data_IF_251096631035
#
_entry.id   IF_251096631035
#
_cell.length_a   1.000
_cell.length_b   1.000
_cell.length_c   1.000
_cell.angle_alpha   90.00
_cell.angle_beta   90.00
_cell.angle_gamma   90.00
#
_symmetry.space_group_name_H-M   'P 1'
#
loop_
_entity.id
_entity.type
_entity.pdbx_description
1 polymer ?
#
# COMPACT_ATOMS: atom_id res chain seq x y z
N UNK A 1 42.14 -21.45 10.61
CA UNK A 1 42.39 -19.63 10.37
C UNK A 1 41.28 -19.50 9.58
N UNK A 2 40.38 -18.89 10.47
CA UNK A 2 38.75 -18.75 9.26
C UNK A 2 39.32 -17.51 8.94
N UNK A 3 39.54 -17.08 7.44
CA UNK A 3 39.27 -16.01 6.79
C UNK A 3 37.68 -15.01 7.06
N UNK A 4 38.33 -13.81 7.98
CA UNK A 4 37.00 -12.92 8.15
C UNK A 4 37.32 -12.63 6.48
N UNK A 5 36.03 -12.92 5.89
CA UNK A 5 35.77 -12.28 4.75
C UNK A 5 35.05 -10.76 4.79
N UNK A 6 35.86 -9.74 4.60
CA UNK A 6 35.48 -8.02 4.76
C UNK A 6 34.04 -8.17 4.45
N UNK A 7 33.27 -7.45 4.66
CA UNK A 7 32.06 -7.01 4.12
C UNK A 7 32.31 -6.29 2.94
N UNK A 8 31.13 -6.81 1.82
CA UNK A 8 30.90 -6.16 0.77
C UNK A 8 30.37 -4.65 0.98
N UNK A 9 31.32 -4.01 0.89
CA UNK A 9 30.90 -2.70 0.79
C UNK A 9 31.14 -2.09 -0.96
N UNK A 10 29.69 -1.65 -1.32
CA UNK A 10 29.05 -1.04 -2.59
C UNK A 10 29.92 -0.04 -2.57
N UNK A 11 30.61 1.00 -3.33
CA UNK A 11 31.46 1.91 -2.72
C UNK A 11 31.25 3.08 -3.33
N UNK A 12 30.32 3.98 -2.52
CA UNK A 12 29.34 4.66 -2.81
C UNK A 12 30.12 6.53 -2.82
N UNK A 13 31.69 5.81 -3.59
CA UNK A 13 31.66 7.28 -4.03
C UNK A 13 31.04 8.64 -4.84
N UNK A 14 29.80 8.17 -5.14
CA UNK A 14 29.78 9.28 -6.08
C UNK A 14 28.50 10.34 -5.65
N UNK A 15 28.53 10.52 -4.53
CA UNK A 15 27.72 11.23 -3.23
C UNK A 15 28.25 12.48 -2.53
N UNK A 16 29.14 12.79 -3.37
CA UNK A 16 29.97 13.81 -2.95
C UNK A 16 29.60 15.09 -3.89
N UNK A 17 28.49 15.84 -3.41
CA UNK A 17 28.16 16.85 -4.04
C UNK A 17 26.94 17.31 -4.37
N UNK A 18 25.23 16.87 -3.65
CA UNK A 18 23.91 16.71 -3.84
C UNK A 18 23.72 17.62 -2.48
N UNK A 19 23.25 18.79 -2.71
CA UNK A 19 22.50 19.05 -0.87
C UNK A 19 21.28 18.42 -1.61
N UNK A 20 20.90 17.31 -0.99
CA UNK A 20 19.16 16.78 -1.45
C UNK A 20 18.89 16.52 0.29
N UNK A 21 17.50 17.38 1.01
CA UNK A 21 17.36 17.27 1.76
C UNK A 21 16.78 16.02 1.92
N UNK A 22 17.39 14.88 2.95
CA UNK A 22 17.12 13.47 2.85
C UNK A 22 16.35 12.78 4.08
N UNK A 23 16.25 14.38 5.14
CA UNK A 23 15.44 14.63 6.53
C UNK A 23 14.03 14.76 6.14
N UNK A 24 13.57 15.31 5.10
CA UNK A 24 12.12 16.30 4.92
C UNK A 24 10.96 15.28 5.71
N UNK A 25 11.26 13.85 5.80
CA UNK A 25 10.67 12.97 6.67
C UNK A 25 9.83 13.55 8.52
N UNK A 26 11.20 14.32 8.50
CA UNK A 26 10.67 14.61 9.73
C UNK A 26 9.77 16.02 9.43
N UNK A 27 10.01 16.89 8.16
CA UNK A 27 8.86 18.35 8.01
C UNK A 27 7.96 17.87 7.88
N UNK A 28 7.98 16.59 7.62
CA UNK A 28 6.63 16.04 6.73
C UNK A 28 5.82 15.58 7.67
N UNK A 29 6.32 14.78 8.89
CA UNK A 29 5.46 14.39 10.11
C UNK A 29 5.08 15.44 10.92
N UNK A 30 6.01 16.28 11.18
CA UNK A 30 5.63 18.52 11.50
C UNK A 30 4.48 18.67 11.25
N UNK A 31 4.59 18.97 9.63
CA UNK A 31 3.28 19.35 9.20
C UNK A 31 2.05 19.10 9.02
N UNK A 32 1.95 17.33 9.40
CA UNK A 32 0.95 16.92 9.30
C UNK A 32 0.24 17.22 10.63
N UNK A 33 0.98 17.23 12.25
CA UNK A 33 0.26 17.01 13.02
C UNK A 33 0.22 18.48 13.43
N UNK A 34 1.10 19.70 12.48
CA UNK A 34 -0.10 21.06 12.83
C UNK A 34 -0.64 21.66 12.02
N UNK A 35 -1.17 20.32 10.67
CA UNK A 35 -2.18 20.73 10.39
C UNK A 35 -1.56 21.57 8.88
N UNK A 36 -0.59 21.92 8.97
CA UNK A 36 -0.18 22.76 7.19
C UNK A 36 0.08 21.77 6.07
N UNK A 37 0.04 20.49 6.23
CA UNK A 37 -0.33 19.64 5.36
C UNK A 37 -1.96 18.91 5.65
N UNK A 38 -2.57 19.10 4.75
CA UNK A 38 -4.03 18.05 4.88
C UNK A 38 -4.07 17.16 4.65
N UNK A 39 -4.35 16.18 5.48
CA UNK A 39 -4.06 14.90 5.91
C UNK A 39 -5.81 13.62 6.68
N UNK A 40 -5.65 12.78 6.11
CA UNK A 40 -6.44 12.12 6.71
C UNK A 40 -6.19 11.29 8.02
N UNK A 41 -7.16 11.20 8.68
CA UNK A 41 -6.98 10.77 10.56
C UNK A 41 -5.95 9.57 10.41
N UNK A 42 -5.79 8.38 9.05
CA UNK A 42 -4.90 7.66 9.48
C UNK A 42 -3.63 7.82 9.69
N UNK A 43 -3.64 8.66 8.55
CA UNK A 43 -1.96 9.59 8.21
C UNK A 43 -1.47 10.15 9.63
N UNK A 44 -2.81 11.25 9.98
CA UNK A 44 -2.68 11.41 11.10
C UNK A 44 -1.96 10.90 12.55
N UNK A 45 -2.41 10.06 12.76
CA UNK A 45 -2.16 8.72 13.60
C UNK A 45 -0.90 8.26 13.34
N UNK A 46 -0.97 7.83 12.45
CA UNK A 46 0.38 7.46 11.85
C UNK A 46 1.68 8.03 12.04
N UNK A 47 1.83 9.51 11.90
CA UNK A 47 2.10 10.17 12.29
C UNK A 47 2.82 10.92 13.77
N UNK A 48 1.42 10.34 14.68
CA UNK A 48 1.88 10.98 15.80
C UNK A 48 2.00 9.27 16.68
N UNK A 49 2.04 8.31 16.34
CA UNK A 49 2.56 7.45 16.43
C UNK A 49 3.73 7.25 16.34
N UNK A 50 4.67 7.87 14.87
CA UNK A 50 6.19 7.87 14.95
C UNK A 50 6.80 8.97 15.59
N UNK A 51 6.08 10.01 15.76
CA UNK A 51 6.53 10.97 17.17
C UNK A 51 6.57 10.29 18.59
N UNK A 52 6.15 9.79 18.39
CA UNK A 52 5.76 9.08 20.06
C UNK A 52 6.99 8.05 20.37
N UNK A 53 6.96 7.55 19.53
CA UNK A 53 8.12 6.44 19.56
C UNK A 53 9.62 6.91 19.81
N UNK A 54 9.99 8.05 19.76
CA UNK A 54 11.15 8.84 19.88
C UNK A 54 11.03 8.79 21.78
N UNK A 55 9.82 8.81 22.46
CA UNK A 55 9.81 8.93 23.95
C UNK A 55 10.03 7.23 24.55
N UNK A 56 10.31 6.33 23.72
CA UNK A 56 10.40 5.12 24.54
C UNK A 56 11.82 4.30 24.69
N UNK A 57 11.89 3.85 25.54
CA UNK A 57 13.34 2.88 26.12
C UNK A 57 13.83 2.09 25.36
N UNK A 58 12.48 0.98 25.01
CA UNK A 58 13.27 -0.43 24.33
C UNK A 58 13.46 -0.45 22.90
N UNK A 59 13.48 0.74 22.39
CA UNK A 59 13.29 0.75 20.98
C UNK A 59 14.55 2.03 20.40
N UNK A 60 14.99 2.08 19.45
CA UNK A 60 15.68 3.77 19.13
C UNK A 60 15.48 4.05 17.61
N UNK A 61 15.65 5.06 17.16
CA UNK A 61 16.06 5.48 16.08
C UNK A 61 17.33 5.86 14.93
N UNK A 62 17.25 4.78 14.07
CA UNK A 62 18.35 4.26 13.41
C UNK A 62 18.54 5.52 12.36
N UNK A 63 18.71 7.08 12.54
CA UNK A 63 19.03 8.02 11.23
C UNK A 63 19.51 7.26 10.54
N UNK A 64 21.31 7.14 10.77
CA UNK A 64 22.43 5.99 9.70
C UNK A 64 21.79 4.95 8.53
N UNK A 65 21.18 4.30 9.39
CA UNK A 65 20.43 3.32 7.91
C UNK A 65 19.60 4.16 7.42
N UNK A 66 18.21 4.85 7.83
CA UNK A 66 17.58 5.51 7.11
C UNK A 66 18.68 6.79 5.95
N UNK A 67 19.53 7.16 6.14
CA UNK A 67 19.72 7.75 5.07
C UNK A 67 21.08 6.96 4.24
N UNK A 68 21.29 6.30 4.77
CA UNK A 68 21.89 5.50 3.81
C UNK A 68 21.16 4.85 2.51
N UNK A 69 19.69 4.42 2.90
CA UNK A 69 18.54 4.12 2.27
C UNK A 69 18.47 4.85 1.33
N UNK A 70 18.02 6.25 1.33
CA UNK A 70 17.60 7.41 0.92
C UNK A 70 18.73 7.66 -0.11
N UNK A 71 19.58 8.08 0.57
CA UNK A 71 21.38 8.00 -0.42
C UNK A 71 21.27 6.73 -2.01
N UNK A 72 20.83 5.54 -1.23
CA UNK A 72 20.80 4.54 -2.38
C UNK A 72 19.79 5.06 -3.20
N UNK A 73 18.60 5.51 -2.79
CA UNK A 73 16.99 5.49 -3.85
C UNK A 73 17.58 6.77 -4.70
N UNK A 74 18.70 7.81 -4.07
CA UNK A 74 18.84 8.63 -4.95
C UNK A 74 19.80 8.95 -5.60
N UNK A 75 20.37 7.49 -5.95
CA UNK A 75 21.02 7.05 -7.53
C UNK A 75 20.40 6.56 -8.54
N UNK A 76 19.36 6.05 -8.32
CA UNK A 76 18.21 5.35 -9.19
C UNK A 76 17.96 6.33 -9.61
N UNK A 77 17.51 5.89 -11.23
CA UNK A 77 17.04 6.87 -12.54
C UNK A 77 15.25 6.55 -12.39
N UNK A 78 14.80 7.57 -13.13
CA UNK A 78 13.70 6.99 -13.90
C UNK A 78 14.23 6.86 -15.37
N UNK A 79 13.22 6.05 -15.85
CA UNK A 79 13.48 5.56 -17.53
C UNK A 79 12.20 6.02 -18.28
N UNK A 80 10.97 6.97 -17.80
CA UNK A 80 10.24 7.05 -18.88
C UNK A 80 9.25 8.36 -18.34
N UNK A 81 8.83 8.68 -19.02
CA UNK A 81 7.97 10.00 -18.84
C UNK A 81 8.83 11.32 -18.91
N UNK A 82 7.92 12.22 -18.46
CA UNK A 82 8.48 13.68 -17.76
C UNK A 82 10.13 13.64 -16.98
N UNK A 83 10.03 12.35 -16.48
CA UNK A 83 11.46 12.55 -15.33
C UNK A 83 12.41 11.67 -16.09
N UNK A 84 11.94 11.23 -17.34
CA UNK A 84 13.11 10.56 -17.89
C UNK A 84 14.55 10.86 -17.18
N UNK A 85 15.52 10.00 -16.96
CA UNK A 85 17.09 10.33 -17.06
C UNK A 85 17.07 10.78 -15.52
N UNK A 86 16.13 11.57 -14.63
CA UNK A 86 16.29 12.14 -14.11
C UNK A 86 16.19 11.18 -12.50
N UNK A 87 16.92 11.25 -11.28
CA UNK A 87 17.33 10.24 -10.43
C UNK A 87 15.91 10.68 -9.73
N UNK A 88 16.07 9.54 -8.88
CA UNK A 88 14.68 9.86 -8.01
C UNK A 88 14.62 9.65 -6.85
N UNK A 89 13.92 10.57 -6.87
CA UNK A 89 13.70 11.81 -5.69
C UNK A 89 12.68 11.83 -4.74
N UNK A 90 12.34 10.86 -3.60
CA UNK A 90 11.78 10.27 -2.61
C UNK A 90 10.68 11.95 -2.57
N UNK A 91 9.94 11.82 -2.42
CA UNK A 91 8.82 12.96 -1.84
C UNK A 91 9.04 12.94 -0.52
N UNK A 92 8.12 13.78 0.41
CA UNK A 92 8.60 13.77 1.92
C UNK A 92 7.61 12.56 2.32
N UNK A 93 6.55 12.51 2.14
CA UNK A 93 5.46 10.86 2.42
C UNK A 93 6.16 10.07 2.55
N UNK A 94 7.03 9.60 0.80
CA UNK A 94 7.71 8.20 0.32
C UNK A 94 9.00 8.20 1.82
N UNK A 95 9.78 9.51 2.10
CA UNK A 95 11.27 9.61 2.58
C UNK A 95 10.37 9.05 4.36
N UNK A 96 9.00 9.58 4.35
CA UNK A 96 8.65 8.98 5.76
C UNK A 96 8.49 7.36 6.02
N UNK A 97 8.05 7.01 4.75
CA UNK A 97 7.82 5.56 4.62
C UNK A 97 9.08 4.85 5.06
N UNK A 98 9.96 5.23 3.96
CA UNK A 98 11.06 4.74 4.45
C UNK A 98 11.75 4.49 5.97
N UNK A 99 11.74 5.79 6.32
CA UNK A 99 12.07 6.03 7.96
C UNK A 99 11.71 5.21 8.63
N UNK A 100 9.80 5.40 8.60
CA UNK A 100 9.31 4.42 9.32
C UNK A 100 9.41 2.76 8.79
N UNK A 101 9.52 2.09 8.24
CA UNK A 101 9.87 0.77 7.93
C UNK A 101 11.45 0.25 8.83
N UNK A 102 12.47 1.53 8.33
CA UNK A 102 14.17 0.92 8.63
C UNK A 102 14.36 1.67 9.43
N UNK A 103 13.83 2.87 9.86
CA UNK A 103 14.76 3.90 11.44
C UNK A 103 14.66 3.42 12.79
N UNK A 104 13.18 2.69 12.96
CA UNK A 104 12.92 2.14 14.21
C UNK A 104 13.53 0.31 14.08
N UNK A 105 14.40 0.50 15.53
CA UNK A 105 15.24 -0.78 16.40
C UNK A 105 15.32 -1.10 17.38
N UNK A 106 14.71 -2.46 18.25
CA UNK A 106 14.96 -2.80 19.16
C UNK A 106 16.64 -2.46 19.98
N UNK A 107 16.67 -1.65 21.02
CA UNK A 107 17.76 -1.80 21.54
C UNK A 107 18.59 -3.04 22.20
N UNK A 108 17.81 -4.46 22.14
CA UNK A 108 18.53 -5.74 22.43
C UNK A 108 19.30 -6.02 21.50
N UNK A 109 18.50 -6.05 20.62
CA UNK A 109 18.56 -7.06 18.88
C UNK A 109 19.49 -6.40 18.06
N UNK A 110 19.16 -4.82 18.13
CA UNK A 110 19.35 -4.24 16.94
C UNK A 110 18.80 -4.60 15.83
N UNK A 111 17.76 -5.26 16.14
CA UNK A 111 16.41 -5.83 14.68
C UNK A 111 15.63 -4.78 14.62
N UNK A 112 15.00 -4.68 12.91
CA UNK A 112 13.99 -3.88 12.93
C UNK A 112 13.05 -4.30 13.37
N UNK A 113 11.94 -2.99 14.38
CA UNK A 113 10.76 -3.45 14.79
C UNK A 113 9.68 -3.78 13.90
N UNK A 114 9.61 -3.01 12.79
CA UNK A 114 9.01 -2.90 11.45
C UNK A 114 8.73 -4.63 10.91
N UNK A 115 7.88 -4.79 10.72
CA UNK A 115 7.76 -6.58 9.79
C UNK A 115 6.73 -6.95 8.97
N UNK A 116 5.62 -6.25 9.26
CA UNK A 116 4.40 -5.64 8.23
C UNK A 116 4.19 -4.32 7.59
N UNK A 117 3.80 -3.93 7.08
CA UNK A 117 3.64 -2.87 6.30
C UNK A 117 2.61 -2.82 5.44
N UNK A 118 1.74 -1.81 5.76
CA UNK A 118 0.40 -1.66 4.48
C UNK A 118 0.22 -0.26 3.73
N UNK A 119 0.29 -0.23 2.90
CA UNK A 119 0.39 1.36 1.86
C UNK A 119 -0.73 1.48 1.48
N UNK A 120 -1.54 2.14 1.52
CA UNK A 120 -2.73 2.36 0.71
C UNK A 120 -2.85 3.53 0.00
N UNK A 121 -2.19 4.30 -0.88
CA UNK A 121 -2.76 5.26 -1.56
C UNK A 121 -3.29 5.05 -3.43
N UNK A 122 -3.93 6.13 -3.22
CA UNK A 122 -4.33 6.42 -4.91
C UNK A 122 -3.57 6.13 -6.52
N UNK A 123 -4.08 5.96 -6.84
CA UNK A 123 -2.90 5.54 -8.44
C UNK A 123 -2.03 6.09 -8.93
N UNK A 124 -1.21 6.23 -9.66
CA UNK A 124 -0.44 7.27 -10.05
C UNK A 124 0.42 7.99 -8.70
N UNK A 125 0.57 7.53 -7.56
CA UNK A 125 0.94 7.60 -6.80
C UNK A 125 2.98 7.18 -6.57
N UNK A 126 3.10 6.60 -7.78
CA UNK A 126 4.62 6.05 -7.90
C UNK A 126 4.62 4.87 -6.51
N UNK A 127 3.70 3.98 -6.25
CA UNK A 127 4.24 2.98 -5.73
C UNK A 127 4.85 1.62 -6.34
N UNK A 128 4.56 1.51 -7.35
CA UNK A 128 5.34 0.45 -8.10
C UNK A 128 6.97 0.95 -8.48
N UNK A 129 7.43 2.22 -8.19
CA UNK A 129 8.71 2.55 -8.41
C UNK A 129 9.61 2.92 -7.10
N UNK A 130 8.36 3.10 -5.86
CA UNK A 130 8.72 3.08 -4.46
C UNK A 130 8.96 1.48 -4.31
N UNK A 131 8.11 0.55 -4.26
CA UNK A 131 7.75 -0.89 -4.35
C UNK A 131 9.50 -1.32 -4.64
N UNK A 132 9.87 -1.29 -5.67
CA UNK A 132 10.96 -1.46 -6.49
C UNK A 132 12.21 -0.34 -5.67
N UNK A 133 12.26 0.52 -5.00
CA UNK A 133 13.67 1.38 -4.34
C UNK A 133 13.57 0.18 -3.49
N UNK A 134 12.71 0.38 -2.38
CA UNK A 134 12.24 -0.62 -1.37
C UNK A 134 13.01 -2.43 -1.50
N UNK A 135 12.78 -2.58 -2.39
CA UNK A 135 13.27 -4.23 -2.72
C UNK A 135 14.94 -3.58 -3.09
N UNK A 136 15.33 -3.17 -3.73
CA UNK A 136 16.92 -3.22 -4.16
C UNK A 136 17.83 -2.23 -2.95
N UNK A 137 17.14 -1.54 -2.10
CA UNK A 137 17.85 -1.18 -1.15
C UNK A 137 17.24 -1.88 0.19
N UNK A 138 16.57 -2.78 0.26
CA UNK A 138 16.82 -3.97 1.19
C UNK A 138 17.73 -4.93 0.64
N UNK A 139 17.86 -5.29 -0.84
CA UNK A 139 18.79 -6.78 -0.80
C UNK A 139 20.31 -5.98 -0.99
N UNK A 140 20.31 -4.60 -0.95
CA UNK A 140 21.96 -4.14 -0.88
C UNK A 140 22.19 -3.60 0.80
N UNK A 141 21.39 -3.65 1.41
CA UNK A 141 21.74 -2.83 3.03
C UNK A 141 21.32 -3.81 4.17
N UNK A 142 20.77 -4.70 3.74
CA UNK A 142 20.33 -5.62 5.21
C UNK A 142 20.95 -6.68 5.21
N UNK A 143 22.29 -6.45 4.38
CA UNK A 143 23.28 -7.36 4.76
C UNK A 143 23.30 -9.39 5.46
N UNK A 144 21.99 -9.41 5.07
CA UNK A 144 21.80 -10.74 5.10
C UNK A 144 22.29 -11.61 3.83
N UNK A 145 23.24 -12.43 3.85
CA UNK A 145 23.40 -13.65 3.14
C UNK A 145 22.19 -14.57 2.45
N UNK A 146 21.52 -14.65 1.36
CA UNK A 146 21.26 -15.71 0.61
C UNK A 146 19.43 -14.99 0.57
N UNK A 147 19.72 -13.78 0.67
CA UNK A 147 17.75 -13.06 0.82
C UNK A 147 17.56 -13.45 -0.71
N UNK A 148 16.07 -13.83 -0.38
CA UNK A 148 15.17 -14.14 -1.51
C UNK A 148 14.52 -12.79 -1.24
N UNK A 149 13.81 -12.05 -2.29
CA UNK A 149 13.17 -11.13 -2.25
C UNK A 149 12.30 -11.42 -3.44
N UNK A 150 10.89 -11.30 -3.49
CA UNK A 150 9.65 -11.70 -4.06
C UNK A 150 8.41 -9.96 -4.58
N UNK A 151 9.31 -9.95 -5.70
CA UNK A 151 7.95 -8.42 -5.60
C UNK A 151 6.56 -9.90 -6.36
N UNK A 152 5.62 -9.81 -5.98
CA UNK A 152 4.05 -10.36 -6.23
C UNK A 152 3.00 -9.61 -7.06
N UNK A 153 3.13 -9.82 -7.97
CA UNK A 153 1.58 -8.77 -8.77
C UNK A 153 0.39 -10.40 -9.05
N UNK A 154 -0.90 -9.65 -9.30
CA UNK A 154 -2.17 -10.73 -9.32
C UNK A 154 -2.26 -10.94 -10.94
N UNK A 155 -1.09 -10.51 -12.12
CA UNK A 155 -0.82 -10.86 -13.79
C UNK A 155 0.83 -10.76 -13.98
N UNK A 156 1.49 -11.99 -14.69
CA UNK A 156 2.62 -11.75 -14.99
C UNK A 156 3.06 -10.57 -15.95
N UNK A 157 1.79 -9.87 -16.56
CA UNK A 157 2.02 -9.02 -17.02
C UNK A 157 2.81 -7.47 -16.11
N UNK A 158 1.97 -7.43 -14.49
CA UNK A 158 1.75 -5.90 -13.28
C UNK A 158 3.09 -6.65 -13.13
N UNK A 159 3.34 -7.90 -13.20
CA UNK A 159 5.06 -8.64 -12.11
C UNK A 159 6.00 -8.44 -13.32
N UNK A 160 6.15 -8.48 -14.39
CA UNK A 160 7.00 -7.76 -14.99
C UNK A 160 7.83 -6.10 -15.30
N UNK A 161 6.47 -5.46 -14.78
CA UNK A 161 6.04 -4.02 -15.16
C UNK A 161 7.53 -3.83 -14.14
N UNK A 162 7.32 -4.64 -12.58
CA UNK A 162 7.77 -4.22 -11.41
C UNK A 162 9.33 -4.71 -11.63
N UNK A 163 9.26 -6.05 -12.03
CA UNK A 163 10.27 -6.22 -12.30
C UNK A 163 11.82 -5.65 -13.51
N UNK A 164 11.07 -5.02 -14.04
CA UNK A 164 11.65 -3.81 -15.22
C UNK A 164 11.89 -2.40 -14.51
N UNK A 165 10.62 -2.01 -13.45
CA UNK A 165 11.60 -1.08 -13.07
C UNK A 165 12.51 -1.33 -12.01
N UNK A 166 12.63 -2.60 -11.31
CA UNK A 166 13.84 -2.63 -10.69
C UNK A 166 15.13 -2.99 -10.78
N UNK A 167 15.14 -3.45 -12.10
CA UNK A 167 16.37 -3.56 -13.76
C UNK A 167 16.79 -2.35 -13.49
N UNK A 168 16.01 -1.60 -13.83
CA UNK A 168 16.57 0.07 -14.31
C UNK A 168 17.23 0.99 -13.50
N UNK A 169 16.55 0.41 -12.45
CA UNK A 169 17.36 1.23 -10.86
C UNK A 169 18.48 0.68 -10.93
N UNK A 170 17.82 -0.45 -10.63
CA UNK A 170 19.83 -1.57 -10.64
C UNK A 170 20.22 -0.90 -11.44
N UNK A 171 20.22 -1.20 -12.93
CA UNK A 171 20.87 -0.81 -13.94
C UNK A 171 21.69 0.80 -13.31
N UNK A 172 21.08 1.56 -13.13
CA UNK A 172 21.35 2.74 -13.06
C UNK A 172 22.44 3.56 -11.61
N UNK A 173 22.47 2.37 -11.21
CA UNK A 173 23.20 2.70 -10.18
C UNK A 173 24.46 1.39 -10.14
N UNK A 174 24.54 0.29 -10.98
CA UNK A 174 25.42 -0.42 -11.40
C UNK A 174 25.50 -0.62 -12.99
N UNK A 175 26.22 0.85 -13.81
CA UNK A 175 25.92 0.39 -15.54
C UNK A 175 26.84 -0.63 -15.65
N UNK A 176 27.50 -0.69 -15.35
CA UNK A 176 28.63 -1.83 -15.45
C UNK A 176 28.52 -3.25 -15.85
N UNK A 177 27.55 -3.41 -14.41
CA UNK A 177 27.00 -5.15 -13.85
C UNK A 177 28.16 -5.41 -13.41
N UNK A 178 28.82 -5.07 -12.26
CA UNK A 178 29.64 -5.74 -11.68
C UNK A 178 29.44 -6.22 -10.35
N UNK A 179 28.32 -5.46 -9.49
CA UNK A 179 27.50 -5.99 -8.35
C UNK A 179 26.18 -6.64 -8.44
N UNK A 180 25.75 -5.92 -9.61
CA UNK A 180 24.13 -6.48 -9.93
C UNK A 180 24.32 -7.50 -11.07
N UNK A 181 23.77 -8.81 -11.09
CA UNK A 181 23.95 -9.50 -12.66
C UNK A 181 21.94 -9.62 -13.05
N UNK A 182 21.92 -9.44 -13.98
CA UNK A 182 20.25 -8.92 -14.17
C UNK A 182 19.92 -10.15 -15.28
N UNK A 183 18.83 -11.04 -15.19
CA UNK A 183 18.35 -12.44 -16.34
C UNK A 183 17.33 -12.08 -16.39
N UNK A 184 16.43 -12.81 -17.20
CA UNK A 184 15.01 -12.54 -17.97
C UNK A 184 13.74 -12.45 -16.81
N UNK A 185 14.01 -13.18 -15.66
CA UNK A 185 13.02 -13.10 -14.74
C UNK A 185 13.92 -12.46 -12.80
N UNK A 186 15.14 -12.69 -12.91
CA UNK A 186 15.81 -12.42 -11.51
C UNK A 186 16.89 -11.12 -12.11
N UNK A 187 16.95 -10.83 -10.67
CA UNK A 187 18.15 -10.12 -10.43
C UNK A 187 18.80 -10.76 -9.30
N UNK A 188 20.52 -10.58 -9.49
CA UNK A 188 21.24 -11.53 -7.93
C UNK A 188 22.51 -10.48 -7.77
N UNK A 189 22.46 -10.56 -6.88
CA UNK A 189 23.85 -10.39 -6.22
C UNK A 189 24.55 -11.65 -5.76
N UNK A 190 25.38 -12.22 -7.15
CA UNK A 190 26.71 -13.37 -6.67
C UNK A 190 26.96 -13.65 -5.60
N UNK A 191 28.01 -12.88 -5.40
CA UNK A 191 28.53 -12.76 -4.25
C UNK A 191 28.09 -12.73 -2.70
N UNK A 192 26.73 -12.45 -2.69
CA UNK A 192 25.90 -12.62 -1.29
C UNK A 192 25.01 -14.12 -1.53
N UNK A 193 24.79 -14.49 -2.48
CA UNK A 193 23.71 -15.68 -3.07
C UNK A 193 22.06 -14.96 -3.49
N UNK A 194 22.12 -13.57 -3.43
CA UNK A 194 20.98 -13.11 -3.16
C UNK A 194 20.23 -12.74 -4.29
N UNK A 195 18.74 -13.10 -4.10
CA UNK A 195 17.99 -12.59 -5.15
C UNK A 195 16.83 -11.80 -5.46
N UNK A 196 16.55 -10.54 -6.12
CA UNK A 196 15.23 -10.16 -6.48
C UNK A 196 14.46 -11.12 -7.38
N UNK A 197 13.24 -11.64 -7.63
CA UNK A 197 12.49 -12.52 -7.97
C UNK A 197 11.27 -12.10 -8.34
N UNK A 198 10.30 -12.02 -9.29
CA UNK A 198 8.62 -11.58 -9.48
C UNK A 198 8.35 -12.82 -9.83
N UNK A 199 6.93 -12.76 -9.15
CA UNK A 199 5.93 -13.65 -9.41
C UNK A 199 4.59 -13.47 -9.37
N UNK A 200 3.70 -13.96 -10.41
CA UNK A 200 2.36 -14.11 -10.38
C UNK A 200 1.77 -14.75 -9.47
N UNK A 201 0.21 -14.40 -9.43
CA UNK A 201 -0.20 -15.04 -8.35
C UNK A 201 -0.65 -16.27 -9.54
N UNK A 202 -1.11 -16.22 -10.68
CA UNK A 202 -1.27 -17.93 -11.36
C UNK A 202 0.50 -18.94 -11.46
N UNK A 203 1.52 -18.14 -11.40
CA UNK A 203 2.48 -18.94 -11.15
C UNK A 203 2.90 -19.47 -9.36
N UNK A 204 2.38 -19.05 -8.72
CA UNK A 204 2.76 -19.15 -7.52
C UNK A 204 3.03 -21.12 -6.88
N UNK A 205 3.50 -21.91 -6.83
CA UNK A 205 3.41 -22.89 -6.72
C UNK A 205 2.97 -22.57 -4.88
N UNK A 206 2.68 -24.32 -4.46
CA UNK A 206 2.44 -24.45 -2.81
C UNK A 206 3.59 -24.19 -1.74
N UNK A 207 4.66 -23.92 -2.06
CA UNK A 207 5.26 -24.69 -0.91
C UNK A 207 7.24 -24.31 -1.51
N UNK A 208 8.37 -23.74 -0.97
CA UNK A 208 9.78 -23.63 -1.00
C UNK A 208 10.20 -22.75 -0.95
N UNK A 209 9.09 -21.26 -0.81
CA UNK A 209 9.44 -19.88 -0.86
C UNK A 209 10.45 -19.49 0.84
N UNK A 210 11.56 -18.91 0.83
CA UNK A 210 12.07 -18.19 1.55
C UNK A 210 12.43 -16.87 1.74
N UNK A 211 11.04 -16.31 1.65
CA UNK A 211 11.32 -14.53 1.99
C UNK A 211 11.85 -13.71 2.51
N UNK A 212 13.03 -13.12 2.67
CA UNK A 212 13.69 -12.01 3.41
C UNK A 212 12.75 -10.74 3.66
N UNK A 213 12.39 -10.56 2.19
CA UNK A 213 11.42 -9.70 1.57
C UNK A 213 10.22 -10.11 0.72
N UNK A 214 9.02 -10.13 1.24
CA UNK A 214 8.13 -10.13 -0.53
C UNK A 214 7.47 -8.74 0.09
N UNK A 215 7.06 -8.26 -1.65
CA UNK A 215 6.06 -6.97 -1.74
C UNK A 215 5.09 -7.56 -2.61
N UNK A 216 3.54 -7.42 -2.22
CA UNK A 216 2.69 -7.50 -2.71
C UNK A 216 1.87 -6.83 -3.52
N UNK A 217 1.88 -6.36 -4.86
CA UNK A 217 1.48 -4.98 -5.28
C UNK A 217 -0.09 -5.48 -5.67
N UNK A 218 -1.31 -4.26 -5.41
CA UNK A 218 -2.44 -4.57 -5.66
C UNK A 218 -3.16 -5.79 -4.70
N UNK A 219 -2.72 -6.40 -3.88
CA UNK A 219 -3.78 -7.14 -3.14
C UNK A 219 -5.13 -6.91 -3.09
N UNK A 220 -5.76 -5.81 -2.98
CA UNK A 220 -7.44 -5.94 -3.56
C UNK A 220 -7.64 -6.22 -4.64
N UNK A 221 -7.40 -6.63 -5.67
CA UNK A 221 -7.88 -7.61 -6.30
C UNK A 221 -7.57 -9.47 -6.06
N UNK A 222 -6.96 -9.84 -4.83
CA UNK A 222 -6.76 -11.17 -4.27
C UNK A 222 -7.95 -11.02 -3.60
N UNK A 223 -8.75 -12.45 -3.88
CA UNK A 223 -9.99 -13.14 -3.20
C UNK A 223 -9.68 -13.56 -2.12
N UNK A 224 -8.47 -14.21 -1.92
CA UNK A 224 -8.41 -15.02 -0.60
C UNK A 224 -6.61 -14.57 -0.13
N UNK A 225 -6.80 -15.42 0.79
CA UNK A 225 -5.16 -15.17 2.23
C UNK A 225 -4.38 -16.00 1.60
N UNK A 226 -4.57 -17.11 0.36
CA UNK A 226 -3.22 -17.99 -0.07
C UNK A 226 -1.92 -18.18 -0.29
N UNK A 227 -1.60 -17.08 -1.03
CA UNK A 227 -0.55 -15.91 -1.43
C UNK A 227 -0.17 -15.85 -0.60
N UNK A 228 -0.89 -15.29 -0.26
CA UNK A 228 0.07 -14.26 1.06
C UNK A 228 0.53 -15.15 2.14
N UNK A 229 -0.42 -16.02 2.38
CA UNK A 229 -0.19 -16.99 3.96
C UNK A 229 1.22 -18.14 3.31
N UNK A 230 1.13 -18.10 1.93
CA UNK A 230 2.16 -19.16 1.59
C UNK A 230 3.79 -17.78 1.58
N UNK A 231 3.76 -16.95 1.04
CA UNK A 231 4.86 -16.29 1.23
C UNK A 231 5.15 -16.07 3.10
N UNK A 232 4.16 -15.57 3.44
CA UNK A 232 4.61 -15.27 5.39
C UNK A 232 4.83 -16.27 5.81
N UNK A 233 4.74 -17.08 5.81
CA UNK A 233 5.23 -19.09 6.77
C UNK A 233 6.37 -19.18 6.07
N UNK A 234 6.46 -18.52 5.06
CA UNK A 234 7.89 -19.11 4.27
C UNK A 234 9.01 -18.23 5.03
N UNK A 235 8.63 -17.29 5.80
CA UNK A 235 9.42 -16.05 6.34
C UNK A 235 9.63 -16.50 8.07
N UNK A 236 9.54 -17.72 8.12
CA UNK A 236 9.53 -18.25 9.97
C UNK A 236 11.26 -18.20 10.05
N UNK A 237 11.56 -18.73 9.11
CA UNK A 237 13.61 -19.31 9.02
C UNK A 237 14.36 -17.28 9.46
N UNK A 238 13.62 -16.17 9.02
CA UNK A 238 14.22 -14.96 8.73
C UNK A 238 14.60 -14.40 10.01
N UNK A 239 15.39 -14.26 10.05
CA UNK A 239 15.98 -13.10 11.37
C UNK A 239 15.52 -11.65 11.21
N UNK A 240 15.23 -11.19 10.18
CA UNK A 240 14.52 -9.84 9.97
C UNK A 240 13.57 -9.67 9.29
N UNK A 241 12.58 -10.51 8.56
CA UNK A 241 11.10 -10.80 7.59
C UNK A 241 10.93 -9.64 7.64
N UNK A 242 10.64 -9.22 6.53
CA UNK A 242 9.63 -7.59 5.60
C UNK A 242 8.44 -8.31 4.91
N UNK A 243 7.29 -7.88 5.68
CA UNK A 243 5.83 -8.00 4.41
C UNK A 243 5.74 -6.99 4.24
N UNK A 244 5.67 -6.34 2.79
CA UNK A 244 5.30 -5.10 2.28
C UNK A 244 4.00 -5.34 1.06
N UNK A 245 2.38 -4.64 1.95
CA UNK A 245 1.62 -4.65 0.96
C UNK A 245 1.09 -3.44 0.19
N UNK A 246 1.41 -3.07 -0.55
CA UNK A 246 0.91 -1.74 -1.67
C UNK A 246 -0.32 -1.76 -2.14
N UNK A 247 -1.38 -1.23 -2.40
CA UNK A 247 -2.43 -1.24 -3.02
C UNK A 247 -3.34 0.26 -3.04
N UNK A 248 -4.62 -0.16 -4.05
CA UNK A 248 -5.64 0.98 -3.60
C UNK A 248 -7.06 0.42 -2.78
N UNK A 249 -7.89 0.95 -2.52
CA UNK A 249 -8.82 0.38 -2.36
C UNK A 249 -9.75 -0.55 -3.44
N UNK A 250 -10.57 -1.52 -2.87
CA UNK A 250 -11.07 -2.36 -3.61
C UNK A 250 -12.68 -2.23 -3.50
N UNK A 251 -13.44 -3.21 -4.07
CA UNK A 251 -14.89 -3.29 -3.78
C UNK A 251 -15.09 -4.10 -2.59
N UNK A 252 -15.95 -3.96 -1.94
CA UNK A 252 -16.00 -4.46 -0.47
C UNK A 252 -17.18 -6.37 -1.14
N UNK A 253 -17.10 -7.27 -1.69
CA UNK A 253 -17.47 -8.67 -2.03
C UNK A 253 -17.57 -9.62 -0.99
N UNK A 254 -17.63 -9.19 0.11
CA UNK A 254 -18.47 -10.10 1.60
C UNK A 254 -16.95 -10.08 2.83
N UNK A 255 -17.16 -10.92 3.04
CA UNK A 255 -16.41 -11.22 4.59
C UNK A 255 -15.47 -11.72 4.02
N UNK A 256 -13.94 -11.97 4.56
CA UNK A 256 -12.92 -12.53 4.69
C UNK A 256 -11.72 -11.43 3.51
N UNK A 257 -12.19 -10.60 2.99
CA UNK A 257 -11.10 -10.16 1.89
C UNK A 257 -10.12 -9.66 2.36
N UNK A 258 -9.17 -9.62 1.86
CA UNK A 258 -7.45 -9.88 2.62
C UNK A 258 -7.06 -8.37 2.62
N UNK A 259 -7.53 -7.70 1.81
CA UNK A 259 -7.26 -6.24 1.62
C UNK A 259 -7.83 -5.44 2.46
N UNK A 260 -9.77 -5.63 2.56
CA UNK A 260 -10.76 -5.23 3.76
C UNK A 260 -9.97 -5.41 5.14
N UNK A 261 -9.66 -6.81 5.80
CA UNK A 261 -9.26 -7.14 6.66
C UNK A 261 -7.92 -6.72 6.73
N UNK A 262 -6.82 -6.51 6.00
CA UNK A 262 -5.95 -5.62 6.21
C UNK A 262 -6.12 -3.94 6.90
N UNK A 263 -6.81 -3.80 6.11
CA UNK A 263 -7.00 -2.11 6.47
C UNK A 263 -8.08 -1.70 7.38
N UNK A 264 -9.05 -2.82 7.89
CA UNK A 264 -9.37 -3.13 9.37
C UNK A 264 -8.87 -3.12 10.49
N UNK A 265 -7.81 -4.09 10.30
CA UNK A 265 -6.95 -4.02 11.25
C UNK A 265 -5.47 -3.03 11.79
N UNK A 266 -5.15 -2.69 10.49
CA UNK A 266 -4.28 -1.23 10.37
C UNK A 266 -5.19 -0.10 11.05
N UNK A 267 -6.61 0.08 10.76
CA UNK A 267 -7.08 1.35 11.44
C UNK A 267 -7.12 1.27 12.87
N UNK A 268 -7.26 0.07 13.24
CA UNK A 268 -7.70 -0.25 14.84
C UNK A 268 -6.63 -0.32 15.28
N UNK A 269 -5.18 -0.41 14.97
CA UNK A 269 -4.05 -0.15 15.11
C UNK A 269 -3.61 0.88 15.62
N UNK A 270 -3.93 1.79 14.28
CA UNK A 270 -3.67 3.20 14.57
C UNK A 270 -4.36 4.02 15.49
N UNK A 271 -5.89 3.85 15.58
CA UNK A 271 -6.78 4.18 16.77
C UNK A 271 -5.98 3.50 18.05
N UNK A 272 -5.12 2.63 18.47
CA UNK A 272 -4.29 2.29 19.47
C UNK A 272 -5.69 1.38 20.34
N UNK A 273 -6.82 0.73 19.70
CA UNK A 273 -7.46 -0.15 19.73
C UNK A 273 -6.69 -1.48 19.78
N UNK A 274 -6.36 -1.93 19.30
CA UNK A 274 -4.93 -3.04 19.43
C UNK A 274 -3.59 -2.64 19.04
N UNK A 275 -2.46 -3.43 19.80
CA UNK A 275 -1.28 -3.00 20.14
C UNK A 275 -0.41 -4.09 19.32
N UNK A 276 0.28 -3.50 17.95
CA UNK A 276 1.08 -4.26 17.25
C UNK A 276 2.14 -3.33 16.57
N UNK A 277 3.42 -3.25 17.69
CA UNK A 277 4.70 -2.79 16.94
C UNK A 277 5.50 -2.93 15.76
N UNK A 278 5.01 -4.40 15.28
CA UNK A 278 5.32 -4.57 14.10
C UNK A 278 4.70 -4.37 13.01
N UNK A 279 3.37 -3.83 12.81
CA UNK A 279 2.79 -3.16 11.74
C UNK A 279 2.74 -1.57 11.62
N UNK A 280 3.23 -1.50 10.88
CA UNK A 280 3.24 -0.33 10.38
C UNK A 280 2.16 -0.09 8.89
N UNK A 281 1.67 1.20 9.27
CA UNK A 281 0.26 1.53 7.99
C UNK A 281 0.57 3.15 7.72
N UNK A 282 0.32 3.04 6.34
CA UNK A 282 0.64 4.04 5.68
C UNK A 282 -1.25 4.42 5.15
N UNK A 283 -2.13 4.59 5.31
CA UNK A 283 -3.17 4.93 4.82
C UNK A 283 -3.26 5.87 4.31
N UNK A 284 -3.63 6.42 2.78
CA UNK A 284 -4.08 7.71 2.38
C UNK A 284 -5.34 7.46 1.34
N UNK A 285 -6.99 7.93 2.42
CA UNK A 285 -7.81 8.16 1.87
C UNK A 285 -8.28 9.63 2.03
N UNK A 286 -10.07 9.66 1.57
CA UNK A 286 -10.82 10.87 2.33
C UNK A 286 -11.22 9.99 3.55
N UNK A 287 -11.65 10.77 4.25
CA UNK A 287 -12.40 10.31 5.87
C UNK A 287 -13.89 10.36 5.49
N UNK A 288 -14.57 9.53 6.46
CA UNK A 288 -16.02 9.18 6.38
C UNK A 288 -16.92 10.85 6.61
N UNK A 289 -17.58 10.80 5.79
CA UNK A 289 -18.24 12.37 5.83
C UNK A 289 -17.54 13.60 4.96
N UNK A 290 -16.08 13.07 4.39
CA UNK A 290 -15.39 14.09 3.22
C UNK A 290 -16.29 14.02 1.94
N UNK A 291 -16.50 15.33 1.61
CA UNK A 291 -17.01 15.64 0.28
C UNK A 291 -15.86 15.49 -0.91
N UNK A 292 -16.11 14.76 -1.50
CA UNK A 292 -14.87 14.13 -2.74
C UNK A 292 -14.69 15.01 -3.62
N UNK A 293 -15.98 16.27 -3.90
CA UNK A 293 -16.02 17.16 -4.90
C UNK A 293 -15.50 18.32 -4.60
N UNK A 294 -14.33 18.53 -2.56
CA UNK A 294 -13.87 19.18 -2.33
C UNK A 294 -12.56 19.37 -2.87
N UNK A 295 -11.90 20.22 -3.63
CA UNK A 295 -10.33 19.75 -3.97
C UNK A 295 -9.69 20.02 -2.51
N UNK A 296 -10.03 20.80 -2.19
CA UNK A 296 -8.98 20.85 -0.70
C UNK A 296 -8.74 19.82 0.13
N UNK A 297 -9.87 18.87 -0.28
CA UNK A 297 -9.66 17.36 0.70
C UNK A 297 -8.47 16.41 -0.33
N UNK A 298 -8.15 16.48 -1.35
CA UNK A 298 -8.05 15.67 -2.67
C UNK A 298 -6.64 14.92 -2.06
N UNK A 299 -5.61 15.78 -1.48
CA UNK A 299 -4.41 15.52 -0.87
C UNK A 299 -4.42 14.27 0.05
N UNK A 300 -5.16 14.17 1.07
CA UNK A 300 -5.78 13.16 2.21
C UNK A 300 -5.47 11.60 1.48
N UNK A 301 -6.29 11.47 0.12
CA UNK A 301 -5.85 10.63 -0.31
C UNK A 301 -4.45 10.21 -1.33
N UNK A 302 -4.34 11.33 -2.06
CA UNK A 302 -3.92 11.38 -3.51
C UNK A 302 -2.37 12.43 -2.67
N UNK A 303 -1.40 11.78 -1.92
CA UNK A 303 -0.17 12.56 -1.50
C UNK A 303 0.79 13.04 -2.50
N UNK A 304 1.22 12.93 -4.15
CA UNK A 304 1.69 13.15 -5.11
C UNK A 304 0.62 14.00 -5.68
N UNK A 305 -0.12 14.98 -4.91
CA UNK A 305 -1.30 15.43 -6.32
C UNK A 305 -0.24 16.77 -6.33
N UNK A 306 -0.29 17.23 -7.51
CA UNK A 306 0.35 18.26 -8.35
C UNK A 306 2.05 17.97 -8.96
N UNK A 307 2.48 16.57 -8.54
CA UNK A 307 3.37 16.23 -8.86
C UNK A 307 3.17 15.33 -9.77
N UNK A 308 2.61 13.72 -9.60
CA UNK A 308 2.74 12.95 -10.25
C UNK A 308 1.39 12.43 -10.52
N UNK A 309 0.25 13.68 -9.58
CA UNK A 309 -1.21 13.49 -9.77
C UNK A 309 -1.52 14.81 -10.68
N UNK A 310 -2.16 15.37 -11.78
CA UNK A 310 -2.52 16.43 -12.08
C UNK A 310 -3.46 16.80 -11.54
N UNK A 311 -4.05 18.04 -11.13
CA UNK A 311 -5.39 18.52 -10.71
C UNK A 311 -6.12 18.35 -11.84
N UNK A 312 -5.97 18.77 -13.22
CA UNK A 312 -6.82 18.73 -14.02
C UNK A 312 -7.21 17.19 -14.55
N UNK A 313 -6.74 16.10 -14.15
CA UNK A 313 -6.97 15.11 -14.33
C UNK A 313 -7.98 14.17 -13.28
N UNK A 314 -7.70 14.88 -12.10
CA UNK A 314 -8.55 14.37 -11.08
C UNK A 314 -9.90 15.68 -11.13
N UNK A 315 -10.20 16.69 -11.50
CA UNK A 315 -11.52 16.90 -12.17
C UNK A 315 -12.00 16.63 -13.12
N UNK A 316 -11.47 16.03 -14.17
CA UNK A 316 -11.93 15.41 -15.69
C UNK A 316 -12.61 14.41 -14.66
N UNK A 317 -12.11 13.34 -14.00
CA UNK A 317 -12.25 11.81 -13.37
C UNK A 317 -13.53 12.42 -12.10
N UNK A 318 -13.27 13.15 -11.43
CA UNK A 318 -14.77 13.84 -10.61
C UNK A 318 -15.99 14.20 -11.66
N UNK A 319 -15.65 15.32 -12.83
CA UNK A 319 -16.65 15.18 -13.52
C UNK A 319 -17.44 13.82 -14.37
N UNK A 320 -16.28 12.86 -14.80
CA UNK A 320 -16.70 11.78 -15.16
C UNK A 320 -18.12 11.08 -14.31
N UNK A 321 -17.69 10.93 -12.95
CA UNK A 321 -18.04 10.58 -12.19
C UNK A 321 -19.72 11.20 -11.85
N UNK A 322 -19.70 12.19 -11.59
CA UNK A 322 -20.95 13.21 -11.74
C UNK A 322 -21.88 12.68 -13.02
N UNK A 323 -21.62 12.53 -14.23
CA UNK A 323 -21.89 11.98 -15.43
C UNK A 323 -22.44 11.16 -15.84
N UNK A 324 -21.43 10.05 -15.10
CA UNK A 324 -21.77 8.26 -15.34
C UNK A 324 -21.62 7.52 -13.90
N UNK A 325 -22.93 7.03 -13.72
CA UNK A 325 -22.93 6.71 -12.47
C UNK A 325 -22.61 5.23 -12.24
N UNK A 326 -22.43 4.59 -13.95
CA UNK A 326 -21.86 3.05 -13.25
C UNK A 326 -19.90 3.61 -13.33
N UNK A 327 -19.79 4.78 -13.59
CA UNK A 327 -18.22 4.93 -13.35
C UNK A 327 -17.92 5.10 -12.19
N UNK A 328 -18.90 5.51 -11.05
CA UNK A 328 -18.84 6.57 -9.78
C UNK A 328 -18.38 5.41 -9.08
N UNK A 329 -18.61 4.62 -8.90
CA UNK A 329 -18.15 3.21 -7.38
C UNK A 329 -16.18 3.15 -7.97
N UNK A 330 -16.26 2.97 -9.07
CA UNK A 330 -14.76 2.66 -9.59
C UNK A 330 -13.49 4.09 -9.61
N UNK A 331 -14.03 5.30 -10.45
CA UNK A 331 -13.43 6.56 -10.16
C UNK A 331 -13.14 6.91 -7.78
N UNK A 332 -14.17 6.71 -7.07
CA UNK A 332 -14.15 6.47 -5.61
C UNK A 332 -13.41 6.35 -5.22
N UNK A 333 -13.25 4.88 -5.81
CA UNK A 333 -12.50 3.96 -5.27
C UNK A 333 -10.82 4.08 -5.55
N UNK A 334 -10.75 3.67 -6.80
CA UNK A 334 -9.50 4.37 -6.98
C UNK A 334 -8.74 5.86 -7.11
N UNK A 335 -9.32 6.69 -7.14
CA UNK A 335 -8.96 8.31 -6.97
C UNK A 335 -8.98 8.74 -5.27
N UNK A 336 -9.81 8.09 -4.64
CA UNK A 336 -10.14 8.62 -3.12
C UNK A 336 -10.08 7.17 -2.32
N UNK A 337 -10.17 6.61 -2.60
CA UNK A 337 -9.99 5.16 -1.87
C UNK A 337 -11.00 4.92 -0.95
N UNK A 338 -11.79 5.20 -1.28
CA UNK A 338 -13.45 4.98 -0.68
C UNK A 338 -13.90 3.39 -0.58
N UNK A 339 -14.39 2.66 -0.18
CA UNK A 339 -14.73 1.65 0.07
C UNK A 339 -15.79 1.42 -0.96
N UNK A 340 -16.20 0.92 -1.76
CA UNK A 340 -17.34 0.89 -2.46
C UNK A 340 -17.93 -0.62 -2.32
N UNK A 341 -19.28 -0.69 -1.75
CA UNK A 341 -20.12 -2.02 -1.40
C UNK A 341 -20.62 -2.27 -2.92
N UNK A 342 -20.67 -1.50 -4.14
CA UNK A 342 -21.51 -2.28 -5.10
C UNK A 342 -20.33 -1.59 -6.31
N UNK A 343 -19.83 -2.82 -7.46
CA UNK A 343 -19.80 -2.78 -8.55
C UNK A 343 -21.61 -2.93 -9.49
N UNK A 344 -22.27 -3.55 -8.99
CA UNK A 344 -23.31 -3.76 -9.23
C UNK A 344 -24.84 -3.68 -8.90
N UNK A 345 -25.12 -2.83 -7.77
CA UNK A 345 -25.97 -2.24 -7.39
C UNK A 345 -27.01 -1.47 -8.69
N UNK A 346 -28.12 -2.40 -9.15
CA UNK A 346 -28.61 -1.96 -10.09
C UNK A 346 -29.97 -0.20 -10.07
N UNK A 347 -30.21 -0.84 -8.28
CA UNK A 347 -30.99 0.71 -7.39
C UNK A 347 -29.87 1.24 -6.55
N UNK A 348 -29.57 2.57 -6.40
CA UNK A 348 -28.93 3.04 -5.64
C UNK A 348 -29.38 2.78 -4.27
N UNK A 349 -29.00 2.79 -2.90
CA UNK A 349 -29.66 2.91 -1.70
C UNK A 349 -30.61 4.13 -1.58
N UNK A 350 -29.92 5.34 -2.19
CA UNK A 350 -30.74 6.36 -1.85
C UNK A 350 -32.21 6.29 -2.74
N UNK A 351 -32.18 5.28 -3.93
CA UNK A 351 -33.53 5.10 -4.41
C UNK A 351 -34.24 4.32 -3.19
N UNK A 352 -33.34 3.27 -2.65
CA UNK A 352 -34.02 1.88 -2.20
C UNK A 352 -35.06 2.73 -1.14
N UNK A 353 -34.42 4.09 0.09
CA UNK A 353 -34.65 4.67 1.21
C UNK A 353 -36.08 5.59 0.68
N UNK A 354 -35.99 6.32 -0.52
CA UNK A 354 -37.04 6.69 -0.94
C UNK A 354 -37.99 6.03 -1.45
N UNK A 355 -38.29 4.38 -1.91
CA UNK A 355 -38.89 3.82 -2.00
C UNK A 355 -39.35 2.60 -1.15
N UNK A 356 -38.82 3.36 0.17
CA UNK A 356 -38.88 2.54 1.45
C UNK A 356 -40.48 3.07 1.80
N UNK A 357 -41.41 2.43 1.73
CA UNK A 357 -42.55 2.93 2.59
C UNK A 357 -42.78 3.14 4.01
N UNK A 358 -43.27 4.12 4.93
CA UNK A 358 -43.66 4.74 5.92
C UNK A 358 -43.90 3.71 7.25
N UNK A 359 -43.86 2.10 6.63
CA UNK A 359 -44.57 1.21 7.46
C UNK A 359 -43.40 0.14 7.72
N UNK A 360 -43.54 -0.64 9.09
CA UNK A 360 -42.37 -1.89 9.21
C UNK A 360 -43.28 -2.74 9.03
N UNK A 361 -42.31 -4.01 8.31
CA UNK A 361 -42.75 -5.39 7.74
C UNK A 361 -43.67 -6.11 8.94
N UNK A 362 -43.51 -5.48 10.26
CA UNK A 362 -44.04 -6.05 11.16
C UNK A 362 -45.26 -5.23 11.12
N UNK A 363 -46.08 -4.38 10.48
CA UNK A 363 -47.60 -3.44 10.21
C UNK A 363 -48.15 -4.49 9.29
N UNK A 364 -47.52 -5.23 8.23
CA UNK A 364 -47.76 -5.94 6.88
C UNK A 364 -48.75 -7.57 7.48
N UNK A 365 -47.28 -7.77 8.16
CA UNK A 365 -47.71 -9.18 9.22
C UNK A 365 -48.82 -9.04 10.23
N UNK A 366 -48.90 -8.21 11.16
CA UNK A 366 -50.09 -7.94 11.69
C UNK A 366 -51.52 -7.26 11.30
N UNK A 367 -51.60 -6.97 9.96
CA UNK A 367 -52.82 -6.94 9.12
C UNK A 367 -53.08 -4.73 10.00
N UNK A 368 -52.31 -4.27 10.72
CA UNK A 368 -52.41 -2.87 10.68
C UNK A 368 -51.97 -2.02 9.99
N UNK A 369 -52.72 -2.43 8.35
CA UNK A 369 -52.42 -1.26 7.12
C UNK A 369 -53.77 -0.49 7.49
N UNK A 370 -54.27 0.13 8.34
CA UNK A 370 -54.99 0.80 8.35
C UNK A 370 -55.11 2.19 7.81
N UNK A 371 -53.93 3.08 7.51
CA UNK A 371 -53.45 4.34 6.70
C UNK A 371 -53.27 4.26 5.39
N UNK A 372 -54.05 2.99 4.71
CA UNK A 372 -54.35 3.00 3.35
C UNK A 372 -55.09 2.81 2.78
N UNK A 373 -56.40 4.47 2.64
CA UNK A 373 -57.76 4.12 2.04
C UNK A 373 -58.65 3.74 2.14
N UNK A 374 -58.63 2.47 3.52
CA UNK A 374 -59.75 1.23 3.29
C UNK A 374 -59.87 0.41 2.80
N UNK A 375 -59.06 0.35 1.57
CA UNK A 375 -59.41 -1.02 0.69
C UNK A 375 -58.53 -1.80 0.83
N UNK A 376 -58.90 -3.59 0.57
CA UNK A 376 -58.25 -4.39 1.12
C UNK A 376 -57.01 -4.18 0.19
N UNK A 377 -55.79 -4.90 0.51
CA UNK A 377 -54.34 -4.63 0.36
C UNK A 377 -53.84 -5.91 0.55
N UNK A 378 -53.20 -6.11 -1.30
CA UNK A 378 -53.06 -7.77 -1.48
C UNK A 378 -51.45 -7.43 -1.69
N UNK A 379 -50.74 -8.13 -0.85
CA UNK A 379 -48.84 -8.17 -1.27
C UNK A 379 -48.91 -9.77 -1.68
N UNK A 380 -47.61 -9.57 -2.87
CA UNK A 380 -47.08 -10.43 -3.26
C UNK A 380 -45.67 -10.67 -3.01
N UNK A 381 -45.39 -12.07 -2.43
CA UNK A 381 -43.67 -11.87 -2.33
C UNK A 381 -43.15 -12.84 -3.43
N UNK A 382 -42.31 -12.10 -4.36
CA UNK A 382 -41.54 -13.36 -5.25
C UNK A 382 -40.08 -12.88 -4.71
N UNK A 383 -39.64 -14.34 -4.32
CA UNK A 383 -38.37 -14.51 -4.21
C UNK A 383 -37.60 -15.29 -5.32
N UNK A 384 -36.39 -15.09 -5.70
CA UNK A 384 -35.97 -15.69 -6.67
C UNK A 384 -34.21 -16.30 -6.00
N UNK A 385 -34.06 -17.23 -5.90
CA UNK A 385 -33.50 -18.44 -5.18
C UNK A 385 -32.15 -18.90 -6.27
N UNK A 386 -30.63 -18.06 -6.45
CA UNK A 386 -29.95 -18.46 -7.66
C UNK A 386 -29.14 -19.24 -6.90
N UNK A 387 -28.62 -20.47 -7.49
CA UNK A 387 -28.12 -21.54 -7.24
C UNK A 387 -26.31 -21.11 -6.99
N UNK A 388 -26.30 -20.01 -7.05
CA UNK A 388 -25.04 -19.31 -6.65
C UNK A 388 -24.87 -17.76 -6.30
N UNK A 389 -25.31 -18.07 -5.25
CA UNK A 389 -25.22 -17.07 -3.87
C UNK A 389 -25.56 -15.06 -4.02
N UNK A 390 -26.74 -15.50 -4.81
CA UNK A 390 -27.37 -14.51 -4.95
C UNK A 390 -28.74 -14.41 -3.90
N UNK A 391 -28.50 -13.88 -3.00
CA UNK A 391 -29.52 -13.26 -2.31
C UNK A 391 -30.35 -12.12 -2.51
N UNK A 392 -31.09 -11.67 -3.08
CA UNK A 392 -31.77 -10.70 -3.48
C UNK A 392 -33.27 -10.05 -2.22
#
# INVERSE_FOLDING_TARGET
MTKQTKPITMNIKYLQGTNYNIHDYYNYVDKILDGTIVSCDTIYLACERFKKWFSRDDIYFDEKDVDKRIKLIYMMKHITGDFAHKNFRLLPWQQWIIASIFGWKYKDTNKRVTKNVFIMCTRKNGKTALAAAIALTTLVNDKEMGQEIYCIANSSKQASIALTQTMNFAKSIDPEGTFFKQYRSEIKIPKMASTINVLSSDAMGNDGYNPSLFIYDEIHASPTWDQYEVMKSGQAMRSQPLAITITTSGFLIGDGYPCYDMWTSCTRILKGEIEDDSQFAAIYQLDEGDDWHDETKWEKATPSLNVTVRMDYMRERVSTADKNSSQKPLILTKQFNIWSKDLTAWISNKILKECSAPFELSDIINGDLTNINNEEVYSYLGADLSAVADIT
#
